data_IF_684212258752
#
_entry.id   IF_684212258752
#
_cell.length_a   1.000
_cell.length_b   1.000
_cell.length_c   1.000
_cell.angle_alpha   90.00
_cell.angle_beta   90.00
_cell.angle_gamma   90.00
#
_symmetry.space_group_name_H-M   'P 1'
#
loop_
_entity.id
_entity.type
_entity.pdbx_description
1 polymer ?
#
# COMPACT_ATOMS: atom_id res chain seq x y z
N UNK A 1 84.58 1.77 -8.50
CA UNK A 1 83.45 0.63 -8.70
C UNK A 1 82.50 1.85 -7.89
N UNK A 2 81.51 1.94 -8.79
CA UNK A 2 80.31 2.71 -8.08
C UNK A 2 78.83 2.11 -7.83
N UNK A 3 78.70 1.42 -6.91
CA UNK A 3 77.35 0.79 -6.22
C UNK A 3 76.34 1.89 -6.00
N UNK A 4 75.69 1.53 -7.02
CA UNK A 4 74.53 2.48 -7.28
C UNK A 4 73.52 2.23 -5.93
N UNK A 5 73.50 2.91 -5.01
CA UNK A 5 71.90 3.33 -3.67
C UNK A 5 70.95 2.96 -4.41
N UNK A 6 69.83 2.34 -3.77
CA UNK A 6 68.42 1.65 -4.40
C UNK A 6 67.56 2.86 -4.58
N UNK A 7 66.62 3.01 -6.10
CA UNK A 7 65.65 4.06 -5.82
C UNK A 7 64.74 3.56 -4.92
N UNK A 8 64.52 4.60 -3.83
CA UNK A 8 63.60 5.15 -2.78
C UNK A 8 62.64 5.06 -4.15
N UNK A 9 61.49 4.02 -4.28
CA UNK A 9 59.64 4.40 -4.58
C UNK A 9 59.15 4.90 -3.90
N UNK A 10 59.18 6.38 -3.38
CA UNK A 10 58.14 7.46 -2.96
C UNK A 10 56.95 7.00 -3.44
N UNK A 11 56.33 6.21 -3.02
CA UNK A 11 54.75 6.27 -2.97
C UNK A 11 54.14 7.66 -2.49
N UNK A 12 53.20 8.29 -3.36
CA UNK A 12 52.35 9.28 -3.81
C UNK A 12 51.80 9.30 -2.78
N UNK A 13 51.77 10.16 -1.55
CA UNK A 13 50.63 9.70 -0.51
C UNK A 13 49.52 10.60 -1.34
N UNK A 14 48.40 9.86 -1.23
CA UNK A 14 47.28 9.84 -1.49
C UNK A 14 46.29 11.06 -0.78
N UNK A 15 46.31 12.51 -1.14
CA UNK A 15 46.20 13.15 -0.23
C UNK A 15 43.92 13.19 -0.98
N UNK A 16 43.41 12.77 0.29
CA UNK A 16 42.24 11.91 0.56
C UNK A 16 41.82 13.78 0.63
N UNK A 17 40.90 14.13 0.07
CA UNK A 17 40.21 15.33 1.07
C UNK A 17 39.40 15.41 1.71
N UNK A 18 39.58 15.86 2.90
CA UNK A 18 38.42 16.24 4.11
C UNK A 18 37.36 16.69 3.71
N UNK A 19 36.71 15.77 3.34
CA UNK A 19 35.46 16.15 2.42
C UNK A 19 34.08 16.16 3.59
N UNK A 20 33.57 17.38 4.09
CA UNK A 20 32.64 17.40 5.21
C UNK A 20 31.68 16.53 5.22
N UNK A 21 31.51 16.03 6.25
CA UNK A 21 30.52 14.99 6.36
C UNK A 21 29.02 16.34 6.56
N UNK A 22 28.41 15.98 5.57
CA UNK A 22 27.15 17.18 5.10
C UNK A 22 25.95 16.42 5.70
N UNK A 23 25.62 16.15 6.96
CA UNK A 23 24.72 15.61 8.12
C UNK A 23 23.58 16.19 7.72
N UNK A 24 22.71 15.64 7.05
CA UNK A 24 21.29 16.31 6.62
C UNK A 24 20.53 16.77 7.75
N UNK A 25 20.52 17.94 7.98
CA UNK A 25 19.96 18.61 9.00
C UNK A 25 18.43 17.64 9.13
N UNK A 26 17.80 17.41 10.40
CA UNK A 26 17.04 16.59 10.92
C UNK A 26 15.92 17.74 10.90
N UNK A 27 15.07 17.73 9.80
CA UNK A 27 14.34 18.74 9.29
C UNK A 27 12.93 18.43 9.80
N UNK A 28 12.08 18.76 10.87
CA UNK A 28 10.85 18.72 11.16
C UNK A 28 9.68 19.83 10.71
N UNK A 29 8.68 19.30 9.95
CA UNK A 29 7.34 20.18 9.39
C UNK A 29 6.14 19.41 9.44
N UNK A 30 5.29 20.72 8.91
CA UNK A 30 3.98 20.34 9.23
C UNK A 30 3.20 19.28 11.01
N UNK A 31 4.05 20.34 11.62
CA UNK A 31 3.63 19.44 13.32
C UNK A 31 1.63 20.07 12.82
N UNK A 32 1.35 18.62 13.10
CA UNK A 32 -0.22 18.46 13.76
C UNK A 32 -0.52 17.65 15.43
N UNK A 33 -1.24 18.40 16.14
CA UNK A 33 -1.47 18.30 17.24
C UNK A 33 -2.69 17.57 17.04
N UNK A 34 -2.81 15.92 17.55
CA UNK A 34 -3.52 15.06 18.16
C UNK A 34 -4.55 15.58 19.24
N UNK A 35 -6.10 15.38 19.65
CA UNK A 35 -6.76 15.49 20.91
C UNK A 35 -6.33 14.88 21.87
N UNK A 36 -5.38 13.39 22.01
CA UNK A 36 -4.51 12.80 22.32
C UNK A 36 -3.38 12.88 23.42
N UNK A 37 -2.94 14.46 22.81
CA UNK A 37 -1.94 15.07 23.22
C UNK A 37 0.09 14.25 22.32
N UNK A 38 -0.75 13.70 21.13
CA UNK A 38 0.47 13.60 20.52
C UNK A 38 0.45 13.75 19.20
N UNK A 39 2.03 13.61 18.67
CA UNK A 39 1.94 14.69 17.13
C UNK A 39 2.32 14.33 15.98
N UNK A 40 1.48 14.26 14.80
CA UNK A 40 2.15 13.98 13.22
C UNK A 40 2.86 15.11 12.65
N UNK A 41 3.76 14.65 11.88
CA UNK A 41 4.83 15.67 11.87
C UNK A 41 5.55 14.91 10.18
N UNK A 42 6.03 15.76 9.47
CA UNK A 42 7.00 15.19 9.18
C UNK A 42 8.09 15.46 8.88
N UNK A 43 9.27 14.13 9.11
CA UNK A 43 10.61 13.86 9.69
C UNK A 43 11.21 13.72 8.26
N UNK A 44 12.53 14.69 8.35
CA UNK A 44 13.21 14.49 7.22
C UNK A 44 12.40 13.94 5.88
N UNK A 45 10.94 14.13 5.60
CA UNK A 45 10.51 13.91 4.51
C UNK A 45 9.59 12.98 4.61
N UNK A 46 9.57 12.10 5.68
CA UNK A 46 8.24 10.96 5.99
C UNK A 46 7.06 11.74 7.45
N UNK A 47 6.36 11.05 7.10
CA UNK A 47 5.18 10.96 8.14
C UNK A 47 5.41 10.53 8.67
N UNK A 48 5.58 11.51 10.47
CA UNK A 48 6.06 10.26 11.57
C UNK A 48 4.73 10.29 12.61
N UNK A 49 4.49 9.63 13.29
CA UNK A 49 3.83 9.63 14.35
C UNK A 49 4.39 10.18 15.94
N UNK A 50 4.74 11.29 16.56
CA UNK A 50 5.72 11.27 17.39
C UNK A 50 4.73 11.31 18.71
N UNK A 51 5.25 10.74 19.48
CA UNK A 51 5.07 10.17 20.85
C UNK A 51 6.09 9.44 21.47
N UNK A 52 6.09 9.93 23.08
CA UNK A 52 6.84 9.27 24.19
C UNK A 52 7.27 8.27 23.92
N UNK A 53 6.20 7.26 24.13
CA UNK A 53 6.62 6.03 24.38
C UNK A 53 6.89 4.97 22.81
N UNK A 54 6.70 5.77 21.41
CA UNK A 54 7.33 4.76 20.29
C UNK A 54 8.21 5.67 19.56
N UNK A 55 8.32 6.97 19.71
CA UNK A 55 9.11 7.63 18.89
C UNK A 55 9.77 8.66 19.81
N UNK A 56 10.55 8.98 20.90
CA UNK A 56 10.57 9.73 21.97
C UNK A 56 11.72 10.69 21.31
N UNK A 57 12.66 10.32 20.34
CA UNK A 57 13.68 11.32 19.85
C UNK A 57 12.75 12.00 18.66
N UNK A 58 11.85 11.98 18.32
CA UNK A 58 11.24 12.60 17.30
C UNK A 58 10.13 13.71 18.38
N UNK A 59 9.34 13.12 18.93
CA UNK A 59 8.56 13.87 20.31
C UNK A 59 9.17 14.33 20.59
N UNK A 60 10.48 14.27 21.39
CA UNK A 60 11.18 15.89 21.89
C UNK A 60 11.60 17.10 20.94
N UNK A 61 12.31 16.42 19.97
CA UNK A 61 12.52 17.44 18.66
C UNK A 61 11.55 18.60 18.44
N UNK A 62 10.34 17.94 18.98
CA UNK A 62 9.16 18.80 18.27
C UNK A 62 8.54 19.17 19.54
N UNK A 63 8.56 18.84 20.19
CA UNK A 63 8.46 20.05 21.50
C UNK A 63 9.31 20.91 21.57
N UNK A 64 10.86 21.01 21.30
CA UNK A 64 11.64 22.07 21.08
C UNK A 64 11.52 23.14 19.93
N UNK A 65 10.97 22.76 19.13
CA UNK A 65 10.19 23.48 17.67
C UNK A 65 8.96 23.77 18.18
N UNK A 66 8.03 23.32 18.71
CA UNK A 66 6.62 24.24 19.26
C UNK A 66 7.30 25.15 20.36
N UNK A 67 7.95 24.82 21.40
CA UNK A 67 8.59 25.76 22.21
C UNK A 67 9.01 27.35 21.79
N UNK A 68 10.10 26.79 20.49
CA UNK A 68 10.63 27.98 19.59
C UNK A 68 9.20 28.49 18.55
N UNK A 69 8.24 28.38 18.65
CA UNK A 69 7.37 29.10 18.16
C UNK A 69 6.65 28.45 16.99
N UNK A 70 7.30 27.45 16.36
CA UNK A 70 6.75 26.41 15.13
C UNK A 70 4.98 26.25 14.91
N UNK A 71 4.78 26.39 13.88
CA UNK A 71 3.35 26.30 13.58
C UNK A 71 2.77 25.24 13.94
N UNK A 72 1.88 24.95 15.08
CA UNK A 72 1.18 23.59 15.45
C UNK A 72 0.17 24.06 14.83
N UNK A 73 -0.66 22.84 13.61
CA UNK A 73 -2.21 22.82 13.20
C UNK A 73 -2.61 21.73 14.13
N UNK A 74 -3.87 21.49 13.89
CA UNK A 74 -4.83 20.56 14.43
C UNK A 74 -5.04 19.21 13.74
N UNK A 75 -4.65 18.43 14.04
CA UNK A 75 -4.81 17.07 13.50
C UNK A 75 -5.99 16.88 12.83
N UNK A 76 -5.90 16.84 11.57
CA UNK A 76 -7.28 16.36 10.92
C UNK A 76 -7.27 14.98 10.32
N UNK A 77 -7.52 13.95 11.39
CA UNK A 77 -7.68 12.78 10.99
C UNK A 77 -8.30 12.87 9.24
N UNK A 78 -7.39 12.13 8.79
CA UNK A 78 -7.84 11.75 6.89
C UNK A 78 -9.15 10.91 6.88
N UNK A 79 -10.38 11.49 6.74
CA UNK A 79 -11.94 10.45 6.64
C UNK A 79 -11.65 9.66 5.29
N UNK A 80 -11.19 8.24 5.46
CA UNK A 80 -11.41 7.53 4.09
C UNK A 80 -12.60 7.70 3.75
N UNK A 81 -13.29 8.28 2.84
CA UNK A 81 -14.60 8.12 2.53
C UNK A 81 -15.37 6.52 2.37
N UNK A 82 -16.08 6.03 3.30
CA UNK A 82 -16.60 4.91 2.47
C UNK A 82 -17.01 4.83 1.62
N UNK A 83 -17.16 3.48 1.02
CA UNK A 83 -17.63 3.10 -0.38
C UNK A 83 -19.07 3.34 -0.54
N UNK A 84 -19.54 4.00 -1.38
CA UNK A 84 -21.17 3.92 -1.50
C UNK A 84 -21.91 3.04 -1.92
N UNK A 85 -23.03 2.50 -1.56
CA UNK A 85 -23.69 1.81 -1.58
C UNK A 85 -23.83 0.47 -3.04
N UNK A 86 -23.52 1.40 -4.61
CA UNK A 86 -22.91 1.31 -5.49
C UNK A 86 -21.63 0.44 -5.91
N UNK A 87 -20.67 1.24 -5.08
CA UNK A 87 -19.95 1.17 -5.45
C UNK A 87 -19.21 -0.71 -4.47
N UNK A 88 -20.01 -0.64 -3.14
CA UNK A 88 -19.64 -2.17 -2.79
C UNK A 88 -19.95 -3.07 -3.20
N UNK A 89 -21.35 -2.57 -4.36
CA UNK A 89 -22.49 -3.63 -4.90
C UNK A 89 -21.23 -4.22 -6.33
N UNK A 90 -20.64 -3.32 -6.86
CA UNK A 90 -19.56 -3.37 -7.73
C UNK A 90 -18.91 -3.97 -7.54
N UNK A 91 -17.83 -3.55 -6.54
CA UNK A 91 -16.97 -4.85 -5.94
C UNK A 91 -17.08 -6.26 -5.66
N UNK A 92 -18.54 -5.96 -4.84
CA UNK A 92 -18.67 -7.29 -4.58
C UNK A 92 -18.95 -8.45 -6.02
N UNK A 93 -19.88 -8.07 -7.18
CA UNK A 93 -19.84 -8.03 -8.56
C UNK A 93 -19.02 -8.56 -8.99
N UNK A 94 -17.32 -7.86 -8.95
CA UNK A 94 -16.43 -8.16 -9.17
C UNK A 94 -15.72 -9.20 -9.03
N UNK A 95 -15.80 -9.17 -7.17
CA UNK A 95 -15.16 -10.45 -6.64
C UNK A 95 -15.72 -11.73 -6.88
N UNK A 96 -16.93 -11.70 -7.40
CA UNK A 96 -17.82 -13.32 -7.29
C UNK A 96 -17.65 -13.19 -8.96
N UNK A 97 -17.27 -12.93 -9.94
CA UNK A 97 -17.12 -12.76 -11.02
C UNK A 97 -15.63 -13.91 -11.24
N UNK A 98 -14.57 -12.77 -10.40
CA UNK A 98 -13.50 -13.50 -10.49
C UNK A 98 -13.44 -15.05 -10.05
N UNK A 99 -14.21 -14.93 -8.78
CA UNK A 99 -14.15 -16.44 -8.31
C UNK A 99 -15.07 -17.64 -9.46
N UNK A 100 -16.08 -16.36 -10.32
CA UNK A 100 -16.35 -17.66 -11.26
C UNK A 100 -15.70 -17.96 -12.52
N UNK A 101 -14.99 -17.34 -13.11
CA UNK A 101 -13.69 -16.93 -13.97
C UNK A 101 -13.08 -18.03 -13.83
N UNK A 102 -11.83 -18.16 -12.34
CA UNK A 102 -11.33 -18.79 -11.84
C UNK A 102 -11.77 -20.37 -11.62
N UNK A 103 -13.75 -20.66 -12.01
CA UNK A 103 -13.78 -22.04 -11.70
C UNK A 103 -14.52 -22.65 -13.13
N UNK A 104 -14.60 -21.77 -13.93
CA UNK A 104 -14.67 -21.76 -15.37
C UNK A 104 -13.52 -22.16 -16.02
N UNK A 105 -12.65 -22.01 -16.01
CA UNK A 105 -10.96 -21.94 -16.88
C UNK A 105 -11.18 -23.35 -16.96
N UNK A 106 -10.62 -24.32 -15.52
CA UNK A 106 -10.09 -25.61 -15.88
C UNK A 106 -11.38 -26.59 -16.41
N UNK A 107 -12.37 -25.96 -16.24
CA UNK A 107 -13.74 -27.35 -17.10
C UNK A 107 -14.03 -26.54 -18.46
N UNK A 108 -13.56 -25.26 -18.81
CA UNK A 108 -13.55 -25.16 -20.12
C UNK A 108 -12.60 -25.92 -21.10
N UNK A 109 -11.50 -25.83 -20.62
CA UNK A 109 -10.38 -26.81 -20.83
C UNK A 109 -10.44 -27.75 -21.19
N UNK A 110 -10.97 -29.01 -19.96
CA UNK A 110 -11.85 -30.18 -20.29
C UNK A 110 -12.17 -30.20 -21.24
N UNK A 111 -13.77 -29.64 -21.56
CA UNK A 111 -14.30 -29.61 -22.70
C UNK A 111 -13.62 -29.40 -23.87
N UNK A 112 -12.73 -28.32 -23.78
CA UNK A 112 -12.20 -27.91 -25.87
C UNK A 112 -11.13 -29.02 -26.28
N UNK A 113 -10.66 -29.87 -24.91
CA UNK A 113 -9.79 -30.80 -25.63
C UNK A 113 -10.51 -32.58 -25.53
N UNK A 114 -12.10 -32.35 -25.41
CA UNK A 114 -12.84 -33.36 -25.57
C UNK A 114 -12.77 -34.30 -24.42
N UNK A 115 -12.60 -33.50 -23.23
CA UNK A 115 -12.03 -35.11 -21.75
C UNK A 115 -13.03 -34.46 -21.15
N UNK A 116 -13.72 -33.40 -20.91
CA UNK A 116 -14.55 -33.25 -20.05
C UNK A 116 -15.81 -34.07 -19.57
N UNK A 117 -16.15 -34.93 -18.65
CA UNK A 117 -17.00 -35.89 -17.99
C UNK A 117 -18.31 -35.07 -17.95
N UNK A 118 -19.47 -35.71 -18.05
CA UNK A 118 -20.99 -35.11 -18.23
C UNK A 118 -20.80 -34.13 -16.85
N UNK A 119 -20.69 -34.31 -15.85
CA UNK A 119 -20.42 -33.88 -14.57
C UNK A 119 -19.83 -32.21 -14.82
N UNK A 120 -18.74 -32.41 -15.01
CA UNK A 120 -18.16 -31.26 -15.37
C UNK A 120 -18.46 -30.33 -16.40
N UNK A 121 -19.21 -31.02 -17.57
CA UNK A 121 -19.99 -30.45 -18.74
C UNK A 121 -21.36 -29.48 -17.63
N UNK A 122 -21.68 -30.16 -16.43
CA UNK A 122 -23.03 -29.53 -15.91
C UNK A 122 -22.33 -28.75 -15.24
N UNK A 123 -21.65 -28.80 -14.16
CA UNK A 123 -21.08 -27.82 -13.72
C UNK A 123 -20.38 -26.66 -14.67
N UNK A 124 -19.84 -26.46 -15.43
CA UNK A 124 -19.72 -25.63 -16.87
C UNK A 124 -20.84 -25.09 -16.64
N UNK A 125 -22.07 -25.76 -17.10
CA UNK A 125 -23.55 -25.03 -17.44
C UNK A 125 -23.90 -23.98 -16.09
N UNK A 126 -23.86 -24.97 -15.24
CA UNK A 126 -24.68 -23.86 -13.91
C UNK A 126 -23.44 -23.03 -13.82
N UNK A 127 -22.44 -22.63 -13.79
CA UNK A 127 -21.11 -21.38 -13.71
C UNK A 127 -21.59 -20.37 -14.52
N UNK A 128 -21.49 -20.72 -15.87
CA UNK A 128 -22.10 -20.03 -16.82
C UNK A 128 -23.46 -19.36 -16.51
N UNK A 129 -24.38 -20.28 -15.97
CA UNK A 129 -25.66 -19.51 -15.79
C UNK A 129 -25.61 -18.34 -14.29
N UNK A 130 -25.13 -18.59 -13.05
CA UNK A 130 -23.88 -17.95 -12.19
C UNK A 130 -23.52 -17.06 -12.54
N UNK A 131 -22.44 -16.76 -13.72
CA UNK A 131 -22.19 -15.58 -14.52
C UNK A 131 -23.06 -14.50 -14.92
N UNK A 132 -24.33 -14.96 -15.82
CA UNK A 132 -25.39 -14.59 -16.54
C UNK A 132 -26.19 -13.71 -15.21
N UNK A 133 -26.29 -14.51 -14.35
CA UNK A 133 -27.35 -14.02 -13.18
C UNK A 133 -26.49 -12.56 -12.70
N UNK A 134 -25.07 -12.74 -12.16
CA UNK A 134 -24.42 -11.51 -11.72
C UNK A 134 -24.20 -10.72 -12.26
N UNK A 135 -24.47 -11.21 -14.10
CA UNK A 135 -24.31 -9.34 -14.86
C UNK A 135 -26.39 -8.55 -14.52
N UNK A 136 -26.91 -9.35 -13.90
CA UNK A 136 -28.17 -8.99 -13.99
C UNK A 136 -28.75 -8.59 -12.74
N UNK A 137 -28.00 -8.58 -11.73
CA UNK A 137 -27.95 -8.35 -10.31
C UNK A 137 -28.76 -6.69 -9.92
N UNK A 138 -27.73 -6.13 -10.94
CA UNK A 138 -28.10 -4.02 -11.44
C UNK A 138 -29.47 -4.11 -11.67
N UNK A 139 -30.70 -5.36 -12.32
CA UNK A 139 -31.69 -4.79 -13.07
C UNK A 139 -32.75 -5.35 -11.70
N UNK A 140 -32.32 -5.56 -10.44
CA UNK A 140 -32.78 -6.09 -9.26
C UNK A 140 -33.76 -4.99 -8.62
N UNK A 141 -34.69 -5.28 -8.30
CA UNK A 141 -35.60 -4.40 -7.80
C UNK A 141 -34.87 -4.13 -6.05
N UNK A 142 -34.36 -2.62 -5.57
CA UNK A 142 -33.76 -2.71 -4.26
C UNK A 142 -32.14 -2.58 -4.77
N UNK A 143 -31.81 -3.12 -5.72
CA UNK A 143 -30.36 -2.16 -6.39
C UNK A 143 -30.17 -1.07 -5.97
N UNK A 144 -29.09 -0.59 -5.21
CA UNK A 144 -28.01 -1.09 -4.71
C UNK A 144 -27.87 -1.55 -3.07
N UNK A 145 -29.06 -1.34 -2.57
CA UNK A 145 -29.32 -1.37 -1.15
C UNK A 145 -29.43 -2.65 -0.52
N UNK A 146 -30.33 -3.50 -1.33
CA UNK A 146 -30.75 -4.77 -1.25
C UNK A 146 -30.37 -5.78 -2.18
N UNK A 147 -29.54 -6.56 -2.20
CA UNK A 147 -29.09 -7.67 -3.39
C UNK A 147 -29.30 -8.81 -2.85
N UNK A 148 -29.89 -8.90 -4.10
CA UNK A 148 -30.70 -10.76 -3.88
C UNK A 148 -29.79 -11.93 -4.56
N UNK A 149 -28.12 -11.71 -4.05
CA UNK A 149 -27.13 -12.49 -4.65
C UNK A 149 -27.80 -14.00 -5.28
N UNK A 150 -26.79 -14.25 -6.18
CA UNK A 150 -27.08 -15.85 -6.74
C UNK A 150 -26.49 -16.88 -6.09
N UNK A 151 -26.31 -18.12 -6.08
CA UNK A 151 -26.01 -18.82 -5.40
C UNK A 151 -24.71 -19.41 -5.95
N UNK A 152 -23.39 -19.79 -5.61
CA UNK A 152 -22.46 -20.62 -6.67
C UNK A 152 -23.06 -22.03 -6.45
N UNK A 153 -22.93 -22.37 -7.65
CA UNK A 153 -22.92 -24.49 -8.45
C UNK A 153 -21.94 -24.89 -6.93
#
# INVERSE_FOLDING_TARGET
MAVNNADQVEVPEVIVPDIPVIIPEDTIENIQERSDGTYVVTYNGYPFHATELVTPEVYKKVLEKVKGGAPVTEYAEREIPRPSPVEDAQNEIVRRRAIADYAIAPLQDAVDIDDATALEVAALKAWKKYRVALSRVHEQDGYPESIGWPVAP
#
